data_IF_114532949548
#
_entry.id   IF_114532949548
#
_cell.length_a   1.000
_cell.length_b   1.000
_cell.length_c   1.000
_cell.angle_alpha   90.00
_cell.angle_beta   90.00
_cell.angle_gamma   90.00
#
_symmetry.space_group_name_H-M   'P 1'
#
loop_
_entity.id
_entity.type
_entity.pdbx_description
1 polymer ?
#
# COMPACT_ATOMS: atom_id res chain seq x y z
N UNK A 1 -9.91 -30.85 -48.64
CA UNK A 1 -8.23 -30.40 -48.13
C UNK A 1 -7.76 -29.40 -48.45
N UNK A 2 -8.68 -28.16 -49.24
CA UNK A 2 -8.04 -26.96 -49.93
C UNK A 2 -9.11 -25.89 -48.60
N UNK A 3 -10.57 -26.69 -47.65
CA UNK A 3 -10.71 -25.72 -47.46
C UNK A 3 -10.23 -25.64 -45.91
N UNK A 4 -9.72 -26.56 -44.70
CA UNK A 4 -8.89 -26.83 -43.87
C UNK A 4 -7.76 -25.69 -43.74
N UNK A 5 -7.22 -25.72 -44.96
CA UNK A 5 -6.09 -25.09 -44.89
C UNK A 5 -6.14 -23.08 -44.85
N UNK A 6 -7.60 -23.33 -45.74
CA UNK A 6 -8.20 -21.97 -45.98
C UNK A 6 -8.29 -21.02 -44.73
N UNK A 7 -8.88 -21.74 -44.12
CA UNK A 7 -9.20 -21.61 -42.35
C UNK A 7 -8.14 -21.45 -41.35
N UNK A 8 -6.88 -22.00 -41.28
CA UNK A 8 -6.08 -22.05 -40.57
C UNK A 8 -5.11 -20.88 -41.07
N UNK A 9 -5.18 -20.36 -42.36
CA UNK A 9 -4.58 -18.98 -43.14
C UNK A 9 -5.22 -17.97 -42.53
N UNK A 10 -6.79 -18.12 -42.51
CA UNK A 10 -7.53 -17.03 -41.78
C UNK A 10 -7.09 -16.80 -40.25
N UNK A 11 -7.13 -17.98 -39.47
CA UNK A 11 -7.15 -17.79 -37.90
C UNK A 11 -5.37 -17.22 -37.89
N UNK A 12 -4.17 -17.73 -38.54
CA UNK A 12 -3.18 -17.36 -38.66
C UNK A 12 -3.19 -15.40 -39.00
N UNK A 13 -3.59 -15.10 -39.42
CA UNK A 13 -3.78 -13.90 -40.52
C UNK A 13 -4.70 -12.92 -38.81
N UNK A 14 -5.47 -13.48 -38.42
CA UNK A 14 -6.07 -13.29 -37.65
C UNK A 14 -5.99 -13.13 -36.22
N UNK A 15 -4.50 -13.54 -35.79
CA UNK A 15 -3.98 -14.17 -34.86
C UNK A 15 -2.94 -12.74 -34.88
N UNK A 16 -2.45 -12.78 -35.88
CA UNK A 16 -1.08 -11.49 -36.41
C UNK A 16 -1.49 -10.31 -36.02
N UNK A 17 -2.90 -10.07 -36.84
CA UNK A 17 -3.20 -8.56 -36.90
C UNK A 17 -3.74 -8.06 -35.46
N UNK A 18 -3.68 -9.10 -34.61
CA UNK A 18 -4.02 -8.78 -32.81
C UNK A 18 -2.99 -8.41 -32.06
N UNK A 19 -1.56 -8.24 -32.80
CA UNK A 19 -0.41 -7.62 -32.16
C UNK A 19 0.10 -6.25 -32.31
N UNK A 20 -0.84 -5.97 -33.43
CA UNK A 20 -0.27 -4.05 -33.66
C UNK A 20 -1.20 -3.52 -33.27
N UNK A 21 -2.19 -3.63 -32.14
CA UNK A 21 -2.62 -2.63 -31.30
C UNK A 21 -1.68 -2.48 -30.08
N UNK A 22 -0.94 -3.22 -29.91
CA UNK A 22 0.17 -3.01 -28.43
C UNK A 22 1.37 -2.23 -28.89
N UNK A 23 2.16 -2.06 -30.22
CA UNK A 23 2.97 -1.31 -30.62
C UNK A 23 2.63 0.32 -30.59
N UNK A 24 1.55 0.96 -30.48
CA UNK A 24 1.04 1.99 -30.47
C UNK A 24 0.93 2.80 -28.86
N UNK A 25 0.80 1.82 -28.14
CA UNK A 25 0.31 1.80 -26.57
C UNK A 25 1.08 2.37 -25.69
N UNK A 26 1.15 3.56 -24.99
CA UNK A 26 2.28 4.01 -23.64
C UNK A 26 1.95 3.62 -22.64
N UNK A 27 2.67 2.51 -22.15
CA UNK A 27 2.49 1.87 -21.28
C UNK A 27 2.50 2.58 -19.83
N UNK A 28 2.33 2.86 -18.81
CA UNK A 28 2.27 3.79 -17.83
C UNK A 28 2.38 2.86 -16.61
N UNK A 29 3.85 3.26 -15.84
CA UNK A 29 4.53 2.10 -14.56
C UNK A 29 4.40 2.63 -13.80
N UNK A 30 4.14 4.22 -13.56
CA UNK A 30 4.27 5.33 -12.24
C UNK A 30 3.98 6.65 -12.93
N UNK A 31 2.84 7.37 -11.27
CA UNK A 31 2.45 8.65 -11.67
C UNK A 31 3.38 8.88 -10.41
N UNK A 32 3.40 10.09 -10.23
CA UNK A 32 4.10 10.84 -9.82
C UNK A 32 3.35 11.95 -9.05
N UNK A 33 2.64 12.50 -8.01
CA UNK A 33 2.06 14.11 -8.06
C UNK A 33 2.56 15.02 -6.65
N UNK A 34 3.25 15.92 -7.39
CA UNK A 34 3.51 17.07 -6.64
C UNK A 34 2.70 18.35 -6.30
N UNK A 35 2.68 19.40 -5.85
CA UNK A 35 2.51 20.82 -5.69
C UNK A 35 2.75 21.38 -6.99
N UNK A 36 4.06 21.49 -7.61
CA UNK A 36 4.12 21.90 -8.51
C UNK A 36 4.33 21.04 -9.86
N UNK A 37 4.23 19.90 -9.60
CA UNK A 37 4.06 18.81 -11.06
C UNK A 37 3.51 17.55 -11.11
N UNK A 38 2.76 17.55 -12.27
CA UNK A 38 2.59 15.96 -11.79
C UNK A 38 3.02 15.14 -13.45
N UNK A 39 3.86 13.80 -13.20
CA UNK A 39 5.09 13.25 -14.28
C UNK A 39 3.79 12.28 -14.36
N UNK A 40 4.26 11.72 -15.25
CA UNK A 40 3.62 10.35 -16.11
C UNK A 40 5.05 9.20 -16.37
N UNK A 41 5.46 7.96 -15.53
CA UNK A 41 6.50 7.60 -16.08
C UNK A 41 5.61 6.04 -16.88
N UNK A 42 6.04 6.12 -18.45
CA UNK A 42 5.86 4.86 -19.83
C UNK A 42 6.87 4.12 -20.01
N UNK A 43 6.56 2.92 -20.94
CA UNK A 43 7.34 2.25 -21.33
C UNK A 43 6.80 3.01 -23.09
N UNK A 44 7.72 3.16 -24.05
CA UNK A 44 7.51 3.68 -24.97
C UNK A 44 7.68 2.33 -26.05
N UNK A 45 6.99 1.45 -26.26
CA UNK A 45 7.32 0.23 -27.62
C UNK A 45 7.29 0.61 -28.91
N UNK A 46 7.30 2.08 -29.76
CA UNK A 46 7.14 2.50 -30.13
C UNK A 46 8.64 2.74 -31.04
N UNK A 47 9.62 2.66 -29.90
CA UNK A 47 10.74 2.52 -30.14
C UNK A 47 11.77 1.27 -30.77
N UNK A 48 12.88 1.18 -31.03
CA UNK A 48 13.12 -0.27 -31.67
C UNK A 48 13.69 -0.98 -30.45
N UNK A 49 14.42 -0.09 -28.77
CA UNK A 49 14.45 -0.33 -27.86
C UNK A 49 13.26 0.34 -26.60
N UNK A 50 12.41 -0.65 -26.29
CA UNK A 50 11.40 -0.21 -25.61
C UNK A 50 12.61 0.62 -24.09
N UNK A 51 12.21 1.93 -23.66
CA UNK A 51 12.64 2.86 -23.24
C UNK A 51 11.58 3.32 -22.02
N UNK A 52 12.22 4.06 -20.80
CA UNK A 52 11.39 4.43 -20.04
C UNK A 52 11.42 6.03 -20.94
N UNK A 53 10.28 6.91 -21.03
CA UNK A 53 9.82 8.26 -21.34
C UNK A 53 9.13 8.82 -19.95
N UNK A 54 9.41 10.02 -20.00
CA UNK A 54 8.43 10.77 -19.13
C UNK A 54 7.29 11.80 -19.91
N UNK A 55 6.43 12.21 -19.59
CA UNK A 55 5.47 13.45 -19.60
C UNK A 55 4.91 13.76 -18.19
N UNK A 56 5.52 15.35 -18.54
CA UNK A 56 4.93 16.45 -17.46
C UNK A 56 4.65 17.28 -17.91
N UNK A 57 3.72 17.81 -16.94
CA UNK A 57 3.12 19.05 -16.84
C UNK A 57 2.55 19.76 -15.66
N UNK A 58 3.33 21.29 -15.27
CA UNK A 58 2.25 21.95 -14.13
C UNK A 58 1.22 21.57 -13.73
N UNK A 59 1.18 21.57 -12.02
CA UNK A 59 0.45 20.91 -11.32
C UNK A 59 -0.59 22.33 -11.45
N UNK A 60 -1.44 22.74 -12.15
CA UNK A 60 -2.81 23.91 -12.25
C UNK A 60 -4.44 23.50 -11.34
N UNK A 61 -4.42 22.06 -10.74
CA UNK A 61 -5.28 21.10 -10.15
C UNK A 61 -4.74 20.04 -10.50
N UNK A 62 -4.94 18.79 -10.04
CA UNK A 62 -4.81 17.55 -10.11
C UNK A 62 -5.47 16.63 -11.28
N UNK A 63 -7.08 17.10 -11.42
CA UNK A 63 -8.11 16.26 -11.93
C UNK A 63 -7.84 16.56 -13.38
N UNK A 64 -7.36 18.15 -13.30
CA UNK A 64 -7.69 19.11 -14.82
C UNK A 64 -6.22 18.51 -15.40
N UNK A 65 -4.77 18.69 -14.65
CA UNK A 65 -3.50 18.11 -15.24
C UNK A 65 -3.64 16.66 -15.53
N UNK A 66 -4.01 15.94 -14.94
CA UNK A 66 -4.31 14.75 -15.20
C UNK A 66 -4.72 14.68 -16.68
N UNK A 67 -6.14 15.05 -17.22
CA UNK A 67 -7.16 14.95 -18.03
C UNK A 67 -6.21 15.29 -19.31
N UNK A 68 -5.09 16.56 -19.21
CA UNK A 68 -4.27 17.45 -20.05
C UNK A 68 -3.52 16.37 -20.61
N UNK A 69 -2.46 15.68 -19.34
CA UNK A 69 -1.57 14.64 -19.82
C UNK A 69 -2.15 13.64 -20.13
N UNK A 70 -3.31 12.97 -20.26
CA UNK A 70 -3.90 12.30 -20.75
C UNK A 70 -4.66 12.00 -22.16
N UNK A 71 -4.86 13.56 -22.12
CA UNK A 71 -5.32 13.96 -23.51
C UNK A 71 -4.29 14.07 -24.91
N UNK A 72 -3.10 13.81 -24.34
CA UNK A 72 -1.65 14.14 -25.43
C UNK A 72 -1.12 12.85 -26.23
N UNK A 73 -1.75 12.04 -25.59
CA UNK A 73 -1.44 10.68 -26.29
C UNK A 73 -2.40 9.11 -25.41
N UNK A 74 -2.05 8.39 -26.22
CA UNK A 74 -3.23 6.94 -26.27
C UNK A 74 -2.57 6.46 -24.74
N UNK A 75 -2.13 6.61 -23.52
CA UNK A 75 -1.90 5.90 -22.25
C UNK A 75 -2.43 4.37 -21.68
N UNK A 76 -2.18 3.17 -21.65
CA UNK A 76 -2.60 2.19 -21.04
C UNK A 76 -2.29 2.14 -19.71
N UNK A 77 -2.90 2.86 -18.69
CA UNK A 77 -3.16 3.02 -17.20
C UNK A 77 -3.30 2.18 -16.25
N UNK A 78 -3.65 0.64 -16.95
CA UNK A 78 -3.89 -0.60 -16.34
C UNK A 78 -2.74 -1.16 -15.50
N UNK A 79 -1.46 -1.16 -16.00
CA UNK A 79 -0.01 -1.43 -15.71
C UNK A 79 0.00 -0.55 -14.34
N UNK A 80 -0.21 0.79 -14.27
CA UNK A 80 0.05 1.78 -13.38
C UNK A 80 0.07 1.02 -11.82
N UNK A 81 1.30 0.55 -11.17
CA UNK A 81 1.13 -0.23 -9.85
C UNK A 81 0.96 1.11 -8.94
N UNK A 82 1.91 2.15 -9.12
CA UNK A 82 2.24 2.87 -7.71
C UNK A 82 1.71 4.15 -8.32
N UNK A 83 0.90 5.11 -7.82
CA UNK A 83 0.76 6.79 -7.54
C UNK A 83 1.78 7.29 -6.63
N UNK A 84 2.63 7.76 -6.64
CA UNK A 84 3.87 8.60 -5.72
C UNK A 84 3.30 10.06 -5.72
N UNK A 85 2.85 10.08 -4.52
CA UNK A 85 2.81 11.83 -4.01
C UNK A 85 3.53 12.24 -2.64
N UNK A 86 3.61 13.99 -2.78
CA UNK A 86 4.09 14.36 -1.58
C UNK A 86 3.59 14.22 -0.44
N UNK A 87 4.03 14.85 0.58
CA UNK A 87 3.12 15.50 1.53
C UNK A 87 2.03 16.01 1.32
N UNK A 88 2.25 16.93 1.14
CA UNK A 88 1.56 18.17 0.90
C UNK A 88 -0.23 17.42 0.35
N UNK A 89 0.21 16.60 -0.84
CA UNK A 89 -0.85 16.05 -1.35
C UNK A 89 -1.67 15.32 -0.32
N UNK A 90 -1.12 14.43 0.37
CA UNK A 90 -1.64 13.95 1.25
C UNK A 90 -2.61 14.46 2.46
N UNK A 91 -2.05 15.47 3.20
CA UNK A 91 -2.37 16.25 3.75
C UNK A 91 -3.90 17.25 3.30
N UNK A 92 -3.53 17.87 1.69
CA UNK A 92 -4.21 18.72 1.87
C UNK A 92 -5.35 18.25 -0.22
N UNK A 93 -4.68 17.32 -0.50
CA UNK A 93 -5.28 17.47 -1.50
C UNK A 93 -5.77 15.89 -2.15
N UNK A 94 -5.82 14.69 -1.03
CA UNK A 94 -5.82 13.34 -1.43
C UNK A 94 -7.04 13.48 -2.13
N UNK A 95 -8.42 13.99 -1.66
CA UNK A 95 -9.37 13.67 -2.60
C UNK A 95 -9.79 13.80 -3.76
N UNK A 96 -9.17 15.40 -4.14
CA UNK A 96 -8.46 15.47 -5.58
C UNK A 96 -8.30 14.65 -6.87
N UNK A 97 -6.84 13.84 -5.55
CA UNK A 97 -5.86 12.92 -6.15
C UNK A 97 -6.88 11.51 -6.18
N UNK A 98 -7.39 11.24 -5.85
CA UNK A 98 -8.67 9.78 -5.86
C UNK A 98 -9.27 9.94 -6.61
N UNK A 99 -10.27 11.14 -6.95
CA UNK A 99 -11.52 12.00 -7.72
C UNK A 99 -10.56 12.02 -9.39
N UNK A 100 -9.53 11.75 -9.30
CA UNK A 100 -8.48 12.15 -11.11
C UNK A 100 -8.22 10.98 -11.34
N UNK A 101 -7.76 10.38 -10.20
CA UNK A 101 -7.19 8.71 -10.92
C UNK A 101 -8.45 7.58 -10.89
N UNK A 102 -9.58 8.35 -10.19
CA UNK A 102 -10.60 6.92 -10.80
C UNK A 102 -11.76 7.41 -11.83
N UNK A 103 -11.31 9.24 -12.31
CA UNK A 103 -12.34 9.34 -13.03
C UNK A 103 -11.40 9.28 -14.12
N UNK A 104 -9.70 9.65 -14.35
CA UNK A 104 -9.20 8.66 -15.65
C UNK A 104 -8.60 7.20 -15.83
N UNK A 105 -9.28 6.41 -14.88
CA UNK A 105 -9.74 4.75 -15.23
C UNK A 105 -8.17 4.25 -14.95
N UNK A 106 -7.83 4.99 -13.99
CA UNK A 106 -6.49 3.78 -13.39
C UNK A 106 -6.87 2.58 -12.79
N UNK A 107 -6.18 1.88 -12.94
CA UNK A 107 -6.75 0.55 -12.04
C UNK A 107 -7.37 0.58 -10.61
N UNK A 108 -8.07 -0.24 -10.03
CA UNK A 108 -8.40 -0.38 -8.72
C UNK A 108 -7.25 -0.60 -7.96
N UNK A 109 -6.48 -1.94 -8.76
CA UNK A 109 -4.99 -2.29 -8.03
C UNK A 109 -4.08 -1.72 -7.76
N UNK A 110 -3.76 0.41 -8.36
CA UNK A 110 -2.80 1.34 -8.01
C UNK A 110 -3.19 1.54 -7.02
N UNK A 111 -1.77 1.37 -6.08
CA UNK A 111 -1.44 2.10 -4.50
C UNK A 111 -1.12 3.37 -4.89
N UNK A 112 -1.56 4.18 -3.93
CA UNK A 112 -1.17 5.18 -3.68
C UNK A 112 -0.33 5.50 -2.47
N UNK A 113 0.76 6.10 -2.60
CA UNK A 113 1.61 6.18 -1.66
C UNK A 113 2.78 7.59 -1.01
N UNK A 114 2.83 7.91 -0.43
CA UNK A 114 3.76 8.96 -0.21
C UNK A 114 5.12 9.07 -0.15
N UNK A 115 5.92 9.60 -0.80
CA UNK A 115 7.57 9.45 -1.48
C UNK A 115 7.85 10.55 -2.17
N UNK A 116 9.33 10.52 -2.23
CA UNK A 116 9.87 11.70 -3.15
C UNK A 116 9.63 11.73 -4.39
N UNK A 117 8.80 12.68 -5.19
CA UNK A 117 8.66 12.58 -6.35
C UNK A 117 9.61 12.50 -7.44
N UNK A 118 10.40 13.29 -6.82
CA UNK A 118 11.75 12.91 -7.53
C UNK A 118 12.81 12.21 -7.88
N UNK A 119 12.39 11.13 -7.24
CA UNK A 119 13.49 10.12 -7.36
C UNK A 119 13.19 9.07 -8.97
N UNK A 120 13.98 8.51 -9.02
CA UNK A 120 13.94 7.44 -10.19
C UNK A 120 12.73 6.42 -10.47
N UNK A 121 11.84 6.38 -11.56
CA UNK A 121 11.10 5.79 -11.50
C UNK A 121 11.34 3.64 -10.89
N UNK A 122 12.95 3.08 -10.96
CA UNK A 122 13.49 1.89 -10.69
C UNK A 122 13.49 1.99 -8.81
N UNK A 123 13.58 3.19 -8.39
CA UNK A 123 12.96 2.92 -7.08
C UNK A 123 11.80 2.65 -6.21
N UNK A 124 10.86 2.75 -7.05
CA UNK A 124 9.59 2.60 -6.88
C UNK A 124 9.40 0.83 -7.60
N UNK A 125 9.55 0.62 -8.89
CA UNK A 125 9.29 -0.52 -9.33
C UNK A 125 9.81 -2.03 -8.34
N UNK A 126 10.90 -1.53 -7.45
CA UNK A 126 11.38 -2.43 -6.59
C UNK A 126 10.69 -2.74 -5.26
N UNK A 127 9.34 -2.33 -5.00
CA UNK A 127 9.11 -1.96 -3.95
C UNK A 127 8.44 -3.00 -3.28
N UNK A 128 8.47 -4.05 -2.21
CA UNK A 128 7.45 -5.10 -2.18
C UNK A 128 5.91 -4.68 -2.47
N UNK A 129 5.31 -5.66 -2.58
CA UNK A 129 3.51 -5.55 -2.89
C UNK A 129 2.98 -4.54 -1.29
N UNK A 130 2.41 -3.12 -1.86
CA UNK A 130 2.03 -2.91 -1.20
C UNK A 130 0.48 -3.06 -0.95
N UNK A 131 -0.08 -3.13 0.43
CA UNK A 131 -1.52 -3.65 0.94
C UNK A 131 -3.01 -2.56 0.59
N UNK A 132 -2.46 -1.60 0.14
CA UNK A 132 -4.06 -0.37 0.76
C UNK A 132 -3.92 -0.06 -1.27
N UNK A 133 -4.52 -1.02 -1.95
CA UNK A 133 -4.35 -0.38 -3.51
C UNK A 133 -5.58 0.28 -3.92
N UNK A 134 -5.94 1.20 -4.22
CA UNK A 134 -7.10 1.90 -4.74
C UNK A 134 -8.60 1.62 -4.21
N UNK A 135 -8.98 0.41 -4.30
CA UNK A 135 -10.38 -0.47 -4.03
C UNK A 135 -10.05 -0.77 -2.34
N UNK A 136 -9.45 -0.81 -1.86
CA UNK A 136 -9.25 -0.65 -0.47
C UNK A 136 -10.01 0.12 0.75
N UNK A 137 -9.95 1.54 -0.53
CA UNK A 137 -10.21 3.56 0.08
C UNK A 137 -12.19 2.86 0.23
N UNK A 138 -12.36 3.29 1.72
CA UNK A 138 -13.91 3.59 1.75
C UNK A 138 -14.49 5.09 1.61
N UNK A 139 -15.60 4.98 0.55
CA UNK A 139 -15.58 6.55 0.32
C UNK A 139 -17.59 6.34 1.14
N UNK A 140 -17.63 6.86 1.91
CA UNK A 140 -18.97 7.48 2.57
C UNK A 140 -19.52 8.92 2.37
N UNK A 141 -20.52 8.80 2.08
CA UNK A 141 -20.76 11.03 1.82
C UNK A 141 -20.04 11.40 0.71
N UNK A 142 -19.39 10.70 -0.12
CA UNK A 142 -18.69 11.49 -0.84
C UNK A 142 -16.82 11.78 -0.59
N UNK A 143 -17.11 11.25 0.74
CA UNK A 143 -15.68 11.38 1.61
C UNK A 143 -14.54 9.84 1.39
N UNK A 144 -13.56 10.94 1.62
CA UNK A 144 -12.56 9.15 1.24
C UNK A 144 -12.08 8.62 2.66
N UNK A 145 -12.14 7.36 3.37
CA UNK A 145 -11.30 6.49 3.98
C UNK A 145 -10.35 5.41 3.65
N UNK A 146 -9.08 5.84 4.04
CA UNK A 146 -7.80 4.42 3.84
C UNK A 146 -6.88 4.79 4.20
N UNK A 147 -5.53 4.16 3.79
CA UNK A 147 -4.33 4.34 4.31
C UNK A 147 -3.31 4.59 3.06
N UNK A 148 -2.57 5.63 2.96
CA UNK A 148 -1.83 6.42 2.32
C UNK A 148 0.08 5.45 2.87
N UNK A 149 0.44 4.55 2.60
CA UNK A 149 1.61 4.27 3.19
C UNK A 149 2.96 5.38 2.77
N UNK A 150 3.67 5.41 3.76
CA UNK A 150 4.71 6.46 3.96
C UNK A 150 5.97 5.85 3.05
N UNK A 151 6.75 5.54 2.38
CA UNK A 151 7.96 4.48 2.00
C UNK A 151 9.41 5.29 2.63
N UNK A 152 9.43 6.36 2.59
CA UNK A 152 10.44 6.97 3.20
C UNK A 152 10.83 6.17 4.48
N UNK A 153 9.80 6.51 5.50
CA UNK A 153 10.06 6.87 7.04
C UNK A 153 9.22 5.00 7.31
N UNK A 154 8.48 3.91 6.84
CA UNK A 154 8.00 3.07 6.83
C UNK A 154 6.59 3.30 7.67
N UNK A 155 5.71 4.58 8.05
CA UNK A 155 4.62 5.06 8.80
C UNK A 155 3.98 4.77 7.39
N UNK A 156 2.48 4.71 8.15
CA UNK A 156 1.42 4.73 7.64
C UNK A 156 0.62 6.06 7.83
N UNK A 157 0.15 6.69 6.87
CA UNK A 157 -1.13 8.13 7.00
C UNK A 157 -2.51 7.60 7.05
N UNK A 158 -2.77 8.09 8.04
CA UNK A 158 -4.63 7.46 8.05
C UNK A 158 -5.64 8.58 8.13
N UNK A 159 -5.74 8.17 6.33
CA UNK A 159 -7.18 9.72 5.72
C UNK A 159 -8.62 9.26 6.17
N UNK A 160 -9.12 10.18 7.13
CA UNK A 160 -10.30 9.91 6.90
C UNK A 160 -10.79 11.44 7.27
N UNK A 161 -12.78 11.60 6.49
CA UNK A 161 -13.16 12.47 5.48
C UNK A 161 -12.21 12.99 4.98
N UNK A 162 -11.58 12.16 3.71
CA UNK A 162 -10.98 13.20 2.65
C UNK A 162 -9.89 13.73 3.28
N UNK A 163 -9.43 13.81 4.41
CA UNK A 163 -7.93 14.96 5.10
C UNK A 163 -7.20 13.47 5.97
N UNK A 164 -6.00 14.02 6.07
CA UNK A 164 -4.67 13.09 6.79
C UNK A 164 -5.12 13.30 8.66
N UNK A 165 -5.85 12.22 8.95
CA UNK A 165 -6.16 12.42 10.12
C UNK A 165 -5.08 11.93 11.27
N UNK A 166 -4.56 11.06 10.94
CA UNK A 166 -3.01 10.80 11.66
C UNK A 166 -2.07 9.89 11.59
N UNK A 167 -0.71 9.95 11.37
CA UNK A 167 0.24 9.49 11.06
C UNK A 167 0.60 8.21 11.90
N UNK A 168 0.40 7.17 11.93
CA UNK A 168 1.16 5.72 12.62
C UNK A 168 2.68 5.91 12.64
N UNK A 169 2.93 5.96 14.21
CA UNK A 169 4.78 5.72 14.28
C UNK A 169 5.16 3.92 13.69
N UNK A 170 6.49 3.96 13.18
CA UNK A 170 7.10 2.39 12.81
C UNK A 170 6.38 1.49 13.10
N UNK A 171 6.24 1.19 15.02
CA UNK A 171 5.67 0.52 15.58
C UNK A 171 4.13 -0.05 15.60
N UNK A 172 3.33 1.13 15.38
CA UNK A 172 2.14 1.12 15.41
C UNK A 172 1.77 0.64 14.01
N UNK A 173 2.52 0.86 12.81
CA UNK A 173 2.51 0.52 11.25
C UNK A 173 2.76 -0.94 11.22
N UNK A 174 3.50 -1.39 12.06
CA UNK A 174 3.74 -2.75 12.22
C UNK A 174 2.74 -3.60 12.57
N UNK A 175 2.20 -2.66 13.64
CA UNK A 175 1.05 -3.49 14.62
C UNK A 175 -0.10 -3.77 13.55
N UNK A 176 -1.08 -2.74 12.64
CA UNK A 176 -1.56 -2.18 11.94
C UNK A 176 -1.25 -3.55 11.10
N UNK A 177 -0.41 -3.99 10.08
CA UNK A 177 -0.11 -4.69 9.40
C UNK A 177 -0.35 -6.40 9.76
N UNK A 178 0.03 -6.46 11.16
CA UNK A 178 -0.24 -7.68 11.89
C UNK A 178 -1.78 -7.91 11.74
N UNK A 179 -2.20 -6.94 12.47
CA UNK A 179 -3.75 -7.36 12.72
C UNK A 179 -4.30 -7.29 11.41
N UNK A 180 -3.94 -6.94 10.41
CA UNK A 180 -4.86 -6.49 9.22
C UNK A 180 -4.67 -8.06 8.28
N UNK A 181 -3.45 -8.53 8.95
CA UNK A 181 -2.62 -10.04 8.38
C UNK A 181 -1.95 -9.77 7.07
N UNK A 182 -1.54 -8.12 7.01
CA UNK A 182 -0.85 -7.94 5.65
C UNK A 182 0.31 -8.50 5.38
N UNK A 183 1.40 -8.97 6.77
CA UNK A 183 2.51 -9.67 6.67
C UNK A 183 2.81 -10.96 7.29
N UNK A 184 3.79 -11.64 6.49
CA UNK A 184 3.94 -12.92 7.04
C UNK A 184 5.07 -13.11 7.81
N UNK A 185 5.91 -11.97 7.47
CA UNK A 185 7.13 -11.84 8.00
C UNK A 185 7.78 -10.43 8.00
N UNK A 186 8.73 -10.05 8.76
CA UNK A 186 9.10 -8.37 8.96
C UNK A 186 10.08 -8.48 9.90
N UNK A 187 10.55 -7.16 9.98
CA UNK A 187 11.62 -6.37 10.81
C UNK A 187 10.98 -5.59 12.28
N UNK A 188 10.59 -5.96 13.21
CA UNK A 188 9.86 -4.69 14.06
C UNK A 188 10.88 -4.05 14.81
N UNK A 189 11.03 -3.08 14.53
CA UNK A 189 11.71 -1.63 15.34
C UNK A 189 11.00 -1.39 16.48
N UNK A 190 11.77 -1.18 17.71
CA UNK A 190 10.95 -0.43 18.92
C UNK A 190 11.93 0.12 20.22
N UNK A 191 12.06 0.74 21.10
CA UNK A 191 12.75 1.67 22.01
C UNK A 191 12.08 0.81 23.41
N UNK A 192 12.78 0.39 24.25
CA UNK A 192 13.24 -0.04 25.49
C UNK A 192 14.09 0.50 26.38
N UNK A 193 13.75 1.53 26.81
CA UNK A 193 14.99 2.01 28.63
C UNK A 193 15.94 2.98 27.16
N UNK A 194 15.59 3.69 26.35
CA UNK A 194 16.54 4.48 25.80
C UNK A 194 16.92 3.49 24.60
N UNK A 195 17.35 2.10 24.60
CA UNK A 195 18.02 1.20 23.65
C UNK A 195 17.16 1.15 22.31
N UNK A 196 17.53 0.99 20.92
CA UNK A 196 16.95 0.69 19.54
C UNK A 196 16.99 -0.49 19.91
N UNK A 197 16.06 -1.62 19.81
CA UNK A 197 15.62 -2.84 19.64
C UNK A 197 15.17 -3.21 18.49
N UNK A 198 15.61 -4.49 17.59
CA UNK A 198 15.15 -5.11 16.30
C UNK A 198 14.71 -7.00 16.32
N UNK A 199 13.49 -6.77 15.75
CA UNK A 199 13.04 -8.28 16.17
C UNK A 199 12.71 -8.55 14.71
N UNK A 200 13.96 -9.75 13.90
CA UNK A 200 13.10 -10.13 12.47
C UNK A 200 12.24 -11.01 12.86
N UNK A 201 10.88 -11.03 12.05
CA UNK A 201 9.93 -12.23 12.85
C UNK A 201 9.43 -12.96 11.40
N UNK A 202 9.40 -14.22 11.53
CA UNK A 202 8.78 -14.99 9.94
C UNK A 202 7.56 -15.73 10.85
N UNK A 203 6.85 -16.21 9.50
CA UNK A 203 5.53 -16.79 9.69
C UNK A 203 4.59 -16.65 10.97
N UNK A 204 4.45 -15.22 10.97
CA UNK A 204 3.44 -14.20 11.48
C UNK A 204 2.13 -14.71 11.45
N UNK A 205 1.65 -15.13 12.06
CA UNK A 205 -0.36 -15.36 11.84
C UNK A 205 -1.38 -14.43 12.58
N UNK A 206 -2.19 -13.90 12.51
CA UNK A 206 -3.51 -13.12 13.60
C UNK A 206 -4.50 -14.11 13.46
N UNK A 207 -5.10 -14.53 14.24
CA UNK A 207 -6.73 -15.18 14.54
C UNK A 207 -7.31 -14.04 15.08
N UNK A 208 -8.50 -13.93 15.50
CA UNK A 208 -9.46 -13.23 16.05
C UNK A 208 -10.64 -13.64 16.31
N UNK A 209 -11.24 -13.74 17.17
CA UNK A 209 -12.38 -14.65 17.79
C UNK A 209 -13.34 -14.00 18.63
N UNK A 210 -14.05 -13.31 18.67
CA UNK A 210 -15.50 -13.11 19.58
C UNK A 210 -15.77 -13.80 20.02
N UNK A 211 -15.48 -13.90 21.77
CA UNK A 211 -16.59 -14.68 22.83
C UNK A 211 -17.03 -13.68 23.57
N UNK A 212 -18.22 -14.04 23.82
CA UNK A 212 -19.06 -12.81 25.47
C UNK A 212 -18.75 -11.47 25.12
N UNK A 213 -18.76 -11.05 24.00
CA UNK A 213 -18.96 -9.37 23.85
C UNK A 213 -17.34 -9.46 23.95
N UNK A 214 -16.37 -9.98 24.50
CA UNK A 214 -14.49 -9.94 24.08
C UNK A 214 -14.36 -10.56 22.59
N UNK A 215 -13.43 -9.55 22.47
CA UNK A 215 -12.35 -9.56 21.06
C UNK A 215 -11.18 -10.28 21.52
N UNK A 216 -10.78 -12.16 21.36
CA UNK A 216 -9.63 -12.15 21.16
C UNK A 216 -8.68 -12.51 20.27
N UNK A 217 -7.54 -11.23 20.44
CA UNK A 217 -6.64 -11.34 19.00
C UNK A 217 -5.31 -11.78 19.49
N UNK A 218 -5.13 -13.46 19.41
CA UNK A 218 -3.78 -13.95 18.90
C UNK A 218 -2.93 -14.40 17.84
N UNK A 219 -1.60 -13.60 17.96
CA UNK A 219 -0.62 -13.06 17.53
C UNK A 219 0.67 -13.91 17.80
N UNK A 220 0.92 -15.42 16.68
CA UNK A 220 1.89 -16.29 16.73
C UNK A 220 2.94 -15.60 15.88
N UNK A 221 4.22 -15.39 16.39
CA UNK A 221 5.08 -15.19 15.01
C UNK A 221 6.46 -16.31 15.96
N UNK A 222 7.59 -16.43 14.79
CA UNK A 222 8.58 -16.77 15.02
C UNK A 222 9.35 -15.92 14.85
N UNK A 223 10.41 -16.21 16.15
CA UNK A 223 11.68 -14.93 16.27
C UNK A 223 13.11 -15.39 15.61
N UNK A 224 12.99 -14.84 14.64
CA UNK A 224 14.57 -15.43 13.48
C UNK A 224 15.66 -15.10 14.39
N UNK A 225 16.00 -13.87 14.56
CA UNK A 225 17.19 -12.91 15.07
C UNK A 225 16.70 -11.66 15.52
N UNK A 226 17.70 -11.55 16.34
CA UNK A 226 17.02 -9.70 17.51
C UNK A 226 18.95 -9.05 17.64
N UNK A 227 18.53 -8.08 17.42
CA UNK A 227 19.89 -6.54 17.64
C UNK A 227 19.24 -6.39 19.57
N UNK A 228 20.26 -5.49 19.54
CA UNK A 228 20.59 -4.63 20.83
C UNK A 228 20.52 -4.99 21.91
N UNK A 229 20.28 -6.65 22.45
CA UNK A 229 20.84 -7.24 23.43
C UNK A 229 21.55 -8.15 22.76
N UNK A 230 22.72 -8.50 24.01
CA UNK A 230 23.73 -9.45 24.03
C UNK A 230 22.72 -10.62 23.33
N UNK A 231 23.69 -11.43 22.61
CA UNK A 231 23.32 -12.93 22.03
C UNK A 231 23.13 -14.22 22.65
N UNK A 232 22.54 -14.13 24.14
CA UNK A 232 22.29 -15.78 24.75
C UNK A 232 21.33 -15.74 25.74
N UNK A 233 20.89 -16.77 25.60
CA UNK A 233 19.91 -17.83 25.92
C UNK A 233 18.80 -16.73 26.83
N UNK A 234 19.33 -16.17 28.08
CA UNK A 234 18.42 -15.84 28.65
C UNK A 234 18.58 -14.36 28.48
N UNK A 235 19.11 -13.33 27.66
CA UNK A 235 18.22 -12.80 26.81
C UNK A 235 17.50 -12.75 25.76
N UNK A 236 18.08 -13.83 25.06
CA UNK A 236 17.26 -14.28 24.59
C UNK A 236 15.59 -14.21 25.01
N UNK A 237 15.39 -14.86 26.02
CA UNK A 237 13.85 -14.70 26.35
C UNK A 237 13.55 -13.56 26.80
N UNK A 238 14.60 -12.84 27.83
CA UNK A 238 13.64 -11.44 28.17
C UNK A 238 13.38 -10.43 26.93
N UNK A 239 14.17 -10.43 25.73
CA UNK A 239 13.92 -9.77 24.55
C UNK A 239 12.59 -10.09 23.81
N UNK A 240 12.37 -11.33 24.35
CA UNK A 240 10.79 -11.78 23.52
C UNK A 240 9.79 -11.37 24.39
N UNK A 241 10.32 -11.01 25.91
CA UNK A 241 9.01 -10.89 26.32
C UNK A 241 8.77 -9.46 26.38
N UNK A 242 10.13 -8.70 25.69
CA UNK A 242 9.91 -6.92 25.83
C UNK A 242 8.64 -6.38 24.67
N UNK A 243 9.81 -7.72 23.34
CA UNK A 243 8.89 -7.49 22.17
C UNK A 243 7.37 -7.94 22.08
N UNK A 244 7.15 -9.13 22.56
CA UNK A 244 5.85 -9.22 22.90
C UNK A 244 4.76 -7.87 23.83
N UNK A 245 5.40 -7.35 24.59
CA UNK A 245 4.66 -6.50 25.57
C UNK A 245 4.81 -5.43 24.56
N UNK A 246 5.24 -5.01 23.65
CA UNK A 246 5.62 -3.94 22.74
C UNK A 246 4.48 -4.10 22.01
N UNK A 247 4.57 -5.01 21.07
CA UNK A 247 3.50 -5.38 19.87
C UNK A 247 1.91 -5.49 20.72
N UNK A 248 1.82 -5.82 22.04
CA UNK A 248 0.81 -6.18 22.24
C UNK A 248 0.19 -4.29 22.86
N UNK A 249 0.47 -3.94 23.56
CA UNK A 249 0.34 -2.14 23.89
C UNK A 249 0.65 -1.46 22.06
N UNK A 250 0.95 -1.72 21.35
CA UNK A 250 0.84 -0.96 19.93
C UNK A 250 -0.44 -1.58 19.45
N UNK A 251 -1.03 -2.56 19.34
CA UNK A 251 -2.04 -3.14 19.34
C UNK A 251 -3.39 -2.59 19.98
N UNK A 252 -3.51 -2.26 21.49
CA UNK A 252 -3.93 -1.58 22.28
C UNK A 252 -4.27 -0.12 22.03
N UNK A 253 -2.93 0.53 21.26
CA UNK A 253 -3.00 1.41 21.45
C UNK A 253 -3.80 1.69 19.80
N UNK A 254 -3.94 1.23 18.34
CA UNK A 254 -4.65 1.24 17.50
C UNK A 254 -5.75 0.94 17.75
N UNK A 255 -6.52 -0.25 18.76
CA UNK A 255 -7.85 -0.27 18.74
C UNK A 255 -8.49 0.63 19.64
N UNK A 256 -7.82 1.49 20.67
CA UNK A 256 -8.45 2.57 21.73
C UNK A 256 -8.56 3.52 20.84
N UNK A 257 -8.10 3.84 19.81
CA UNK A 257 -8.47 5.10 18.71
C UNK A 257 -9.81 4.45 18.36
N UNK A 258 -10.95 4.92 18.59
CA UNK A 258 -12.45 4.55 18.06
C UNK A 258 -12.68 4.78 16.69
N UNK A 259 -11.61 6.08 16.10
CA UNK A 259 -12.23 7.11 15.13
C UNK A 259 -11.16 6.23 13.94
N UNK A 260 -10.30 5.65 14.24
CA UNK A 260 -9.96 5.00 13.15
C UNK A 260 -10.67 3.77 12.89
N UNK A 261 -11.14 2.92 14.06
CA UNK A 261 -11.87 1.52 13.68
C UNK A 261 -13.07 1.37 13.55
N UNK A 262 -14.09 2.84 13.61
CA UNK A 262 -15.67 3.19 13.17
C UNK A 262 -15.09 3.37 11.70
N UNK A 263 -14.30 4.57 11.39
CA UNK A 263 -14.09 5.38 9.98
C UNK A 263 -12.84 4.05 8.89
N UNK A 264 -12.26 3.45 9.65
CA UNK A 264 -11.90 3.02 8.49
C UNK A 264 -12.35 0.98 7.57
N UNK A 265 -13.61 1.05 8.08
CA UNK A 265 -14.74 -0.24 8.02
C UNK A 265 -13.67 -1.25 7.76
N UNK A 266 -12.52 -1.72 8.51
CA UNK A 266 -11.74 -2.75 8.35
C UNK A 266 -12.54 -3.98 8.94
N UNK A 267 -12.73 -5.07 7.51
CA UNK A 267 -13.77 -6.03 7.59
C UNK A 267 -13.93 -6.61 9.29
N UNK A 268 -13.08 -7.23 9.76
CA UNK A 268 -12.65 -7.79 10.99
C UNK A 268 -12.60 -6.59 12.19
N UNK A 269 -12.64 -5.52 12.34
CA UNK A 269 -12.07 -4.44 12.88
C UNK A 269 -14.17 -4.37 13.53
N UNK A 270 -14.64 -4.38 12.62
CA UNK A 270 -16.23 -3.71 12.83
C UNK A 270 -16.68 -4.82 13.98
N UNK A 271 -16.25 -6.25 14.08
CA UNK A 271 -17.09 -6.94 15.13
C UNK A 271 -15.97 -6.94 16.21
N UNK A 272 -14.58 -6.20 15.92
CA UNK A 272 -13.98 -5.69 17.33
C UNK A 272 -14.61 -4.16 17.95
N UNK A 273 -15.25 -3.55 17.36
CA UNK A 273 -15.67 -2.05 17.78
C UNK A 273 -17.04 -2.59 18.42
N UNK A 274 -17.93 -3.80 18.27
CA UNK A 274 -18.99 -4.26 19.26
C UNK A 274 -18.44 -4.97 20.19
N UNK A 275 -17.28 -5.26 20.62
CA UNK A 275 -16.55 -5.85 21.62
C UNK A 275 -16.40 -4.27 23.00
N UNK A 276 -17.10 -5.01 24.00
CA UNK A 276 -16.96 -4.35 25.26
C UNK A 276 -15.27 -4.17 25.91
N UNK A 277 -14.55 -5.55 25.42
CA UNK A 277 -13.45 -5.59 25.84
C UNK A 277 -12.44 -6.47 25.06
N UNK A 278 -10.99 -6.03 24.96
CA UNK A 278 -10.34 -6.93 23.94
C UNK A 278 -8.64 -7.75 24.95
N UNK A 279 -9.00 -8.90 24.42
CA UNK A 279 -8.11 -9.39 24.94
C UNK A 279 -6.75 -9.87 24.01
N UNK A 280 -5.24 -9.33 24.42
CA UNK A 280 -4.71 -9.51 22.95
C UNK A 280 -3.53 -10.83 23.72
N UNK A 281 -2.66 -11.59 22.98
CA UNK A 281 -1.61 -12.34 23.25
C UNK A 281 -0.52 -12.54 22.26
N UNK A 282 0.57 -12.50 22.24
CA UNK A 282 1.71 -12.24 21.39
C UNK A 282 2.34 -13.27 21.93
N UNK A 283 2.40 -14.06 21.02
CA UNK A 283 3.35 -15.94 21.29
C UNK A 283 4.71 -15.39 20.52
N UNK A 284 5.66 -15.08 20.56
CA UNK A 284 7.23 -15.16 19.52
C UNK A 284 7.49 -16.58 20.75
N UNK A 285 8.51 -17.54 19.26
CA UNK A 285 8.97 -18.67 19.31
C UNK A 285 10.02 -18.83 18.85
#
# INVERSE_FOLDING_TARGET
MKLSKLLFILVLVLSLTGCKEYGEKRIVKLLTVSDDKISIYYYDYSADKPSYSVAEKENTGIENTLVQLLSDHEYDLKLCRYVVCDSNIIENNIEELFNGLVNSKFSMDTVIIQGDTDAEPEKYTELKKYSYPIYSYYVENGKINGIVENVADNTKNVISDSKLHTILTQQQSFAFDIIKNNIDKGTYVFEHNGVQLSANLENITVFCTVKNDTAQIKVNAMLKNFKGMPSNKTSKQQFMEIAQNSIENNIISLLDDRYMTEKLKLNWFDNLCSCNAVDIEVNLK
#
